data_IF_878373623424
#
_entry.id   IF_878373623424
#
_cell.length_a   1.000
_cell.length_b   1.000
_cell.length_c   1.000
_cell.angle_alpha   90.00
_cell.angle_beta   90.00
_cell.angle_gamma   90.00
#
_symmetry.space_group_name_H-M   'P 1'
#
loop_
_entity.id
_entity.type
_entity.pdbx_description
1 polymer ?
#
# COMPACT_ATOMS: atom_id res chain seq x y z
N UNK A 1 20.24 20.52 -7.22
CA UNK A 1 20.71 21.57 -6.18
C UNK A 1 21.95 22.47 -6.99
N UNK A 2 22.26 23.27 -7.40
CA UNK A 2 24.11 24.07 -8.17
C UNK A 2 24.80 23.43 -7.19
N UNK A 3 25.67 23.46 -8.53
CA UNK A 3 27.33 23.15 -7.89
C UNK A 3 27.79 24.05 -7.26
N UNK A 4 27.93 24.93 -7.09
CA UNK A 4 28.52 24.99 -5.53
C UNK A 4 27.69 25.09 -4.05
N UNK A 5 26.52 24.98 -4.12
CA UNK A 5 26.26 24.34 -2.92
C UNK A 5 26.51 22.49 -2.71
N UNK A 6 26.20 22.20 -3.58
CA UNK A 6 27.29 20.68 -3.63
C UNK A 6 28.78 20.42 -3.32
N UNK A 7 29.45 21.40 -3.82
CA UNK A 7 30.64 20.71 -3.19
C UNK A 7 31.04 21.42 -1.60
N UNK A 8 30.05 22.80 -1.67
CA UNK A 8 29.79 23.09 -0.13
C UNK A 8 29.43 22.12 0.77
N UNK A 9 28.26 21.13 0.78
CA UNK A 9 28.06 20.02 1.07
C UNK A 9 28.99 18.50 1.25
N UNK A 10 29.47 18.92 0.20
CA UNK A 10 30.69 17.81 0.05
C UNK A 10 31.94 18.25 0.94
N UNK A 11 32.29 19.20 1.12
CA UNK A 11 33.28 19.68 2.13
C UNK A 11 32.83 19.62 3.68
N UNK A 12 31.81 19.70 4.26
CA UNK A 12 31.29 19.52 5.63
C UNK A 12 31.51 18.19 5.69
N UNK A 13 30.90 17.46 5.10
CA UNK A 13 31.24 15.32 4.84
C UNK A 13 32.56 15.17 5.38
N UNK A 14 33.70 16.32 4.66
CA UNK A 14 35.43 15.30 5.16
C UNK A 14 35.39 16.31 6.47
N UNK A 15 35.68 17.17 6.55
CA UNK A 15 35.93 19.03 7.27
C UNK A 15 35.42 18.87 8.40
N UNK A 16 33.87 18.29 8.97
CA UNK A 16 33.39 19.01 10.32
C UNK A 16 33.86 17.54 11.29
N UNK A 17 33.77 17.36 12.45
CA UNK A 17 33.81 16.31 13.56
C UNK A 17 32.64 15.69 13.66
N UNK A 18 31.86 15.94 13.47
CA UNK A 18 30.34 15.69 13.44
C UNK A 18 30.02 14.81 11.61
N UNK A 19 31.12 15.09 10.93
CA UNK A 19 30.58 14.45 9.59
C UNK A 19 29.60 15.21 9.13
N UNK A 20 29.26 16.40 8.87
CA UNK A 20 28.25 17.24 8.20
C UNK A 20 26.51 16.86 8.60
N UNK A 21 26.72 15.84 10.14
CA UNK A 21 25.11 15.96 10.34
C UNK A 21 24.64 17.14 10.64
N UNK A 22 25.23 18.37 11.30
CA UNK A 22 24.30 19.46 11.72
C UNK A 22 24.17 20.21 10.23
N UNK A 23 24.82 20.40 9.61
CA UNK A 23 24.54 21.00 7.61
C UNK A 23 23.30 19.81 7.46
N UNK A 24 23.31 18.54 7.29
CA UNK A 24 22.46 17.74 7.19
C UNK A 24 20.78 18.25 7.87
N UNK A 25 21.11 18.30 9.08
CA UNK A 25 19.94 19.10 9.72
C UNK A 25 19.29 20.79 9.25
N UNK A 26 20.29 21.52 8.90
CA UNK A 26 19.96 22.50 8.53
C UNK A 26 19.64 22.88 6.93
N UNK A 27 20.03 21.67 5.99
CA UNK A 27 19.04 21.64 4.66
C UNK A 27 17.60 21.66 5.29
N UNK A 28 16.91 22.50 4.09
CA UNK A 28 15.66 22.23 3.65
C UNK A 28 15.58 20.50 3.18
N UNK A 29 14.10 20.61 2.60
CA UNK A 29 13.88 18.96 2.53
C UNK A 29 14.27 18.32 1.17
N UNK A 30 14.26 19.28 0.15
CA UNK A 30 14.55 18.85 -1.34
C UNK A 30 16.12 18.75 -1.31
N UNK A 31 16.77 19.48 -0.55
CA UNK A 31 18.53 19.71 -0.71
C UNK A 31 18.66 18.13 0.27
N UNK A 32 18.10 17.70 1.18
CA UNK A 32 18.73 16.50 1.95
C UNK A 32 18.30 15.31 1.25
N UNK A 33 17.18 15.67 0.71
CA UNK A 33 16.81 14.32 -0.60
C UNK A 33 17.51 14.30 -1.52
N UNK A 34 18.44 15.56 -2.45
CA UNK A 34 19.37 15.56 -3.08
C UNK A 34 20.80 14.55 -2.75
N UNK A 35 21.07 15.37 -1.54
CA UNK A 35 22.60 14.41 -0.80
C UNK A 35 22.30 12.76 -0.67
N UNK A 36 20.61 12.46 -0.62
CA UNK A 36 20.71 11.17 -0.12
C UNK A 36 20.56 10.65 -1.81
N UNK A 37 20.47 10.68 -2.71
CA UNK A 37 20.05 10.50 -4.13
C UNK A 37 21.05 10.72 -5.08
N UNK A 38 22.00 11.32 -4.98
CA UNK A 38 22.93 12.16 -5.96
C UNK A 38 24.48 12.09 -5.31
N UNK A 39 24.24 12.79 -4.04
CA UNK A 39 25.65 13.08 -3.27
C UNK A 39 26.31 12.08 -3.07
N UNK A 40 25.87 11.14 -2.61
CA UNK A 40 26.48 10.14 -1.63
C UNK A 40 26.12 8.95 -2.40
N UNK A 41 25.87 8.82 -3.37
CA UNK A 41 25.95 7.42 -4.28
C UNK A 41 27.15 7.94 -5.12
N UNK A 42 26.90 9.51 -5.57
CA UNK A 42 28.38 9.72 -6.36
C UNK A 42 29.50 9.45 -5.84
N UNK A 43 29.49 9.85 -4.86
CA UNK A 43 31.01 9.40 -3.92
C UNK A 43 31.27 7.90 -3.61
N UNK A 44 30.17 6.92 -3.01
CA UNK A 44 30.34 5.74 -3.17
C UNK A 44 30.89 5.44 -4.56
N UNK A 45 30.17 5.66 -5.61
CA UNK A 45 30.73 5.05 -7.10
C UNK A 45 31.92 5.48 -7.08
N UNK A 46 32.30 7.09 -6.89
CA UNK A 46 33.47 7.68 -7.31
C UNK A 46 34.78 6.48 -6.48
N UNK A 47 34.39 6.01 -5.17
CA UNK A 47 35.05 5.21 -4.03
C UNK A 47 35.52 3.96 -5.20
N UNK A 48 34.64 3.80 -5.44
CA UNK A 48 34.45 2.26 -6.21
C UNK A 48 35.06 1.96 -7.45
N UNK A 49 34.85 2.83 -8.26
CA UNK A 49 35.88 3.33 -9.65
C UNK A 49 37.13 3.49 -9.40
N UNK A 50 37.70 3.97 -7.83
CA UNK A 50 39.13 4.04 -8.17
C UNK A 50 39.49 2.92 -6.34
N UNK A 51 39.12 1.80 -6.28
CA UNK A 51 38.90 0.46 -5.62
C UNK A 51 39.55 1.01 -4.12
N UNK A 52 39.00 2.14 -4.00
CA UNK A 52 39.22 2.38 -2.60
C UNK A 52 37.74 2.05 -1.36
N UNK A 53 37.81 1.20 -1.06
CA UNK A 53 37.32 0.56 -0.25
C UNK A 53 36.91 0.84 1.00
N UNK A 54 38.05 1.66 1.58
CA UNK A 54 37.62 2.50 3.34
C UNK A 54 36.82 3.74 2.91
N UNK A 55 37.00 4.36 1.90
CA UNK A 55 36.24 5.84 1.35
C UNK A 55 34.59 4.98 1.13
N UNK A 56 34.50 3.99 0.04
CA UNK A 56 33.02 3.39 0.50
C UNK A 56 32.93 3.00 1.39
N UNK A 57 33.46 2.24 2.56
CA UNK A 57 32.66 2.55 3.93
C UNK A 57 32.50 3.44 3.98
N UNK A 58 33.04 4.24 4.01
CA UNK A 58 32.91 5.14 4.97
C UNK A 58 31.78 6.15 4.70
N UNK A 59 31.20 6.44 3.15
CA UNK A 59 30.61 6.91 2.53
C UNK A 59 29.02 6.02 2.68
N UNK A 60 29.36 4.90 2.73
CA UNK A 60 28.08 3.51 2.94
C UNK A 60 27.45 4.03 4.40
N UNK A 61 28.69 4.41 5.35
CA UNK A 61 27.90 4.59 6.67
C UNK A 61 27.59 6.00 6.74
N UNK A 62 28.10 7.17 6.80
CA UNK A 62 27.22 8.29 6.15
C UNK A 62 26.12 7.89 5.97
N UNK A 63 25.65 7.45 4.67
CA UNK A 63 24.35 7.08 4.10
C UNK A 63 23.15 7.12 5.51
N UNK A 64 23.51 5.67 5.82
CA UNK A 64 23.17 5.31 7.08
C UNK A 64 22.51 6.56 8.54
N UNK A 65 23.74 7.29 8.81
CA UNK A 65 23.07 8.30 9.35
C UNK A 65 22.72 9.31 8.86
N UNK A 66 22.69 9.51 7.76
CA UNK A 66 21.95 10.86 6.84
C UNK A 66 20.33 10.39 6.60
N UNK A 67 19.77 9.30 6.48
CA UNK A 67 19.10 8.48 6.48
C UNK A 67 17.72 8.76 7.83
N UNK A 68 18.55 8.62 8.77
CA UNK A 68 17.95 8.91 9.97
C UNK A 68 17.41 10.34 10.33
N UNK A 69 18.29 11.26 10.13
CA UNK A 69 18.25 12.29 9.86
C UNK A 69 17.36 12.96 8.80
N UNK A 70 17.55 12.34 7.54
CA UNK A 70 16.43 12.75 6.67
C UNK A 70 14.81 11.94 6.85
N UNK A 71 14.64 11.04 7.95
CA UNK A 71 13.64 10.14 8.27
C UNK A 71 13.26 10.86 9.29
N UNK A 72 13.52 11.87 10.16
CA UNK A 72 13.47 12.10 11.21
C UNK A 72 12.87 14.11 10.54
N UNK A 73 13.31 14.52 9.66
CA UNK A 73 12.59 15.17 8.56
C UNK A 73 11.40 15.38 8.06
N UNK A 74 11.33 14.04 7.85
CA UNK A 74 10.04 13.98 7.14
C UNK A 74 8.92 13.88 7.94
N UNK A 75 9.08 12.98 8.80
CA UNK A 75 7.93 12.77 9.93
C UNK A 75 7.54 14.33 10.61
N UNK A 76 8.32 15.55 10.48
CA UNK A 76 7.67 16.46 10.78
C UNK A 76 7.44 17.17 9.67
N UNK A 77 7.77 17.10 8.73
CA UNK A 77 6.67 17.64 7.32
C UNK A 77 5.37 18.43 7.71
N UNK A 78 5.53 19.60 7.81
CA UNK A 78 3.78 19.97 8.05
C UNK A 78 3.21 19.30 7.12
N UNK A 79 3.41 19.31 5.57
CA UNK A 79 2.65 18.60 4.42
C UNK A 79 3.41 17.47 3.36
N UNK A 80 3.25 16.60 3.50
CA UNK A 80 3.52 15.85 2.38
C UNK A 80 2.09 15.07 1.23
N UNK A 81 2.42 15.14 0.19
CA UNK A 81 1.34 15.16 -0.50
C UNK A 81 1.66 13.64 -1.35
N UNK A 82 0.32 12.85 -0.94
CA UNK A 82 0.07 11.26 -1.12
C UNK A 82 -0.56 11.29 -2.22
N UNK A 83 -0.07 10.44 -3.20
CA UNK A 83 -0.66 10.06 -4.56
C UNK A 83 -1.80 9.09 -4.52
N UNK A 84 -3.03 9.28 -4.29
CA UNK A 84 -3.88 8.58 -4.28
C UNK A 84 -4.83 7.83 -5.58
N UNK A 85 -5.11 6.63 -6.12
CA UNK A 85 -5.95 6.16 -6.98
C UNK A 85 -7.46 6.54 -6.63
N UNK A 86 -7.86 7.31 -7.59
CA UNK A 86 -9.63 7.55 -7.30
C UNK A 86 -10.54 6.47 -7.22
N UNK A 87 -10.25 5.44 -7.98
CA UNK A 87 -10.87 4.41 -8.80
C UNK A 87 -10.73 3.01 -7.48
N UNK A 88 -9.66 3.36 -6.89
CA UNK A 88 -9.63 2.22 -5.77
C UNK A 88 -9.49 2.90 -4.39
N UNK A 89 -9.67 4.29 -4.56
CA UNK A 89 -9.94 5.18 -3.33
C UNK A 89 -8.13 4.74 -2.17
N UNK A 90 -7.37 3.92 -2.51
CA UNK A 90 -6.06 3.49 -1.54
C UNK A 90 -4.70 4.38 -2.72
N UNK A 91 -3.45 4.30 -1.75
CA UNK A 91 -2.52 5.30 -2.22
C UNK A 91 -1.83 4.60 -4.03
N UNK A 92 -1.56 5.54 -4.64
CA UNK A 92 -1.33 4.72 -5.77
C UNK A 92 -0.08 4.11 -5.93
N UNK A 93 0.07 3.09 -6.25
CA UNK A 93 1.06 1.92 -6.30
C UNK A 93 2.06 1.86 -7.62
N UNK A 94 3.32 2.11 -7.26
CA UNK A 94 4.37 1.64 -7.87
C UNK A 94 5.23 0.21 -7.72
N UNK A 95 5.54 -0.89 -8.07
CA UNK A 95 6.32 -1.83 -7.82
C UNK A 95 6.07 -2.04 -5.87
N UNK A 96 5.24 -2.02 -5.64
CA UNK A 96 4.87 -2.22 -3.88
C UNK A 96 5.18 -0.88 -2.99
N UNK A 97 5.75 -0.30 -4.08
CA UNK A 97 5.72 1.67 -3.40
C UNK A 97 4.82 2.46 -3.44
N UNK A 98 4.30 3.23 -1.95
CA UNK A 98 3.43 3.97 -1.99
C UNK A 98 4.22 5.60 -3.04
N UNK A 99 3.64 6.18 -3.81
CA UNK A 99 4.32 7.77 -4.23
C UNK A 99 4.01 9.01 -2.87
N UNK A 100 4.95 9.52 -2.96
CA UNK A 100 4.95 10.82 -1.72
C UNK A 100 5.36 11.90 -2.71
N UNK A 101 4.41 13.21 -3.17
CA UNK A 101 5.54 14.01 -3.46
C UNK A 101 6.33 14.85 -2.28
N UNK A 102 7.29 15.30 -1.89
CA UNK A 102 7.71 16.00 -0.90
C UNK A 102 8.14 17.36 -0.99
N UNK A 103 7.73 17.99 -2.09
CA UNK A 103 7.38 19.17 -2.49
C UNK A 103 6.35 19.44 -3.82
N UNK A 104 5.37 20.29 -4.11
CA UNK A 104 4.16 20.12 -4.50
C UNK A 104 4.08 20.97 -5.37
N UNK A 105 5.94 21.53 -6.08
CA UNK A 105 5.99 22.38 -7.17
C UNK A 105 5.46 21.79 -8.79
N UNK A 106 5.99 20.46 -8.85
CA UNK A 106 5.85 19.30 -10.28
C UNK A 106 3.76 18.88 -9.93
N UNK A 107 3.27 18.89 -8.60
CA UNK A 107 2.08 18.02 -8.47
C UNK A 107 1.07 17.68 -9.96
N UNK A 108 0.90 19.13 -10.93
CA UNK A 108 0.10 19.06 -12.43
C UNK A 108 0.78 18.48 -13.58
N UNK A 109 1.90 18.24 -13.39
CA UNK A 109 3.05 17.14 -14.21
C UNK A 109 2.67 16.18 -13.84
N UNK A 110 2.94 15.57 -12.49
CA UNK A 110 2.55 13.88 -12.12
C UNK A 110 1.01 14.02 -12.44
N UNK A 111 -0.29 14.38 -11.89
CA UNK A 111 -1.18 13.88 -12.32
C UNK A 111 -1.72 13.61 -13.69
N UNK A 112 -0.61 14.91 -14.33
CA UNK A 112 -0.89 14.64 -16.24
C UNK A 112 -0.24 13.61 -16.72
N UNK A 113 1.09 12.94 -16.41
CA UNK A 113 1.62 11.74 -16.29
C UNK A 113 0.35 10.39 -16.12
N UNK A 114 -0.06 11.07 -15.15
CA UNK A 114 -0.66 8.98 -14.62
C UNK A 114 -2.13 9.36 -15.10
N UNK A 115 -2.55 10.75 -15.74
CA UNK A 115 -3.73 11.25 -16.36
C UNK A 115 -3.68 10.37 -17.63
N UNK A 116 -2.26 11.13 -18.42
CA UNK A 116 -2.34 9.71 -19.77
C UNK A 116 -2.00 8.83 -19.72
N UNK A 117 -1.45 8.25 -18.92
CA UNK A 117 -1.35 6.89 -18.22
C UNK A 117 -2.15 6.28 -18.14
N UNK A 118 -4.12 6.77 -18.27
CA UNK A 118 -4.94 6.23 -17.93
C UNK A 118 -5.36 6.62 -16.43
N UNK A 119 -4.77 6.47 -15.44
CA UNK A 119 -4.72 6.56 -14.01
C UNK A 119 -5.54 7.88 -13.53
N UNK A 120 -6.29 7.75 -12.95
CA UNK A 120 -7.29 9.00 -12.08
C UNK A 120 -6.89 9.07 -11.01
N UNK A 121 -6.22 9.97 -10.12
CA UNK A 121 -5.54 10.19 -9.19
C UNK A 121 -5.75 11.69 -8.66
N UNK A 122 -5.69 11.84 -7.38
CA UNK A 122 -5.84 13.17 -6.95
C UNK A 122 -4.40 12.90 -5.55
N UNK A 123 -4.56 14.59 -5.38
CA UNK A 123 -2.82 14.41 -4.37
C UNK A 123 -3.64 15.07 -2.84
N UNK A 124 -3.75 13.81 -1.72
CA UNK A 124 -4.16 14.04 -0.86
C UNK A 124 -3.47 15.21 0.09
N UNK A 125 -3.09 15.89 1.09
CA UNK A 125 -2.55 16.47 2.05
C UNK A 125 -2.46 16.23 3.44
N UNK A 126 -1.36 15.42 3.44
CA UNK A 126 -1.03 14.68 4.78
C UNK A 126 -0.58 15.88 5.77
N UNK A 127 -0.88 15.75 6.77
CA UNK A 127 -0.01 15.75 8.26
C UNK A 127 0.77 15.31 8.53
N UNK A 128 1.81 15.65 9.39
CA UNK A 128 2.50 14.55 10.29
C UNK A 128 1.54 13.09 10.79
N UNK A 129 0.51 13.64 11.69
CA UNK A 129 -0.28 12.74 12.44
C UNK A 129 -0.79 11.65 10.97
N UNK A 130 -1.46 12.65 10.43
CA UNK A 130 -2.15 11.58 8.85
C UNK A 130 -0.98 10.36 8.31
N UNK A 131 0.08 10.87 8.03
CA UNK A 131 0.91 10.51 7.15
C UNK A 131 1.55 9.14 8.24
N UNK A 132 1.55 9.52 9.29
CA UNK A 132 2.15 8.26 10.36
C UNK A 132 0.82 7.11 10.53
N UNK A 133 -0.17 7.49 10.24
CA UNK A 133 -1.26 6.87 10.40
C UNK A 133 -1.27 5.68 8.89
N UNK A 134 -1.13 6.64 7.76
CA UNK A 134 -0.93 5.91 6.62
C UNK A 134 0.47 4.95 6.58
N UNK A 135 1.13 5.10 7.38
CA UNK A 135 2.84 3.95 7.58
C UNK A 135 1.99 2.74 8.12
N UNK A 136 0.95 3.01 9.36
CA UNK A 136 0.75 1.77 9.62
C UNK A 136 -0.97 1.07 8.65
N UNK A 137 -1.43 1.77 7.64
CA UNK A 137 -2.05 1.29 7.06
C UNK A 137 -1.31 0.40 5.91
N UNK A 138 -0.10 0.57 5.42
CA UNK A 138 0.77 0.42 4.84
C UNK A 138 1.31 -1.47 5.28
N UNK A 139 1.39 -2.00 6.53
CA UNK A 139 1.23 -2.83 7.05
C UNK A 139 0.48 -3.68 6.15
N UNK A 140 -0.82 -3.27 6.95
CA UNK A 140 -2.08 -4.08 6.38
C UNK A 140 -2.24 -3.86 4.86
N UNK A 141 -2.10 -2.68 3.82
CA UNK A 141 -2.19 -2.83 2.33
C UNK A 141 -1.12 -3.58 1.84
N UNK A 142 0.13 -3.70 2.25
CA UNK A 142 1.03 -4.43 2.12
C UNK A 142 2.39 -4.04 1.23
N UNK A 143 2.12 -2.40 1.30
CA UNK A 143 3.33 -1.62 0.72
C UNK A 143 4.62 -1.56 1.47
N UNK A 144 5.82 -1.91 0.76
CA UNK A 144 6.98 -2.19 1.66
C UNK A 144 7.49 -0.77 1.97
N UNK A 145 7.45 -0.40 0.99
CA UNK A 145 8.56 1.22 0.81
C UNK A 145 7.65 2.30 -0.10
N UNK A 146 8.28 3.26 0.70
CA UNK A 146 7.35 4.67 0.12
C UNK A 146 8.80 5.53 -1.00
N UNK A 147 8.29 6.11 -1.79
CA UNK A 147 8.97 6.56 -3.15
C UNK A 147 8.50 7.80 -2.39
N UNK A 148 9.36 8.92 -2.03
CA UNK A 148 9.76 10.49 -1.96
C UNK A 148 10.16 10.98 -3.64
N UNK A 149 9.35 11.86 -4.54
CA UNK A 149 9.39 12.26 -5.87
C UNK A 149 9.54 13.85 -5.54
N UNK A 150 9.79 14.04 -6.72
CA UNK A 150 10.09 15.56 -6.81
C UNK A 150 9.23 16.09 -7.91
N UNK A 151 8.25 14.52 -8.41
CA UNK A 151 7.52 14.72 -9.81
C UNK A 151 8.14 15.23 -11.06
N UNK A 152 9.59 14.70 -11.18
CA UNK A 152 10.54 15.04 -12.16
C UNK A 152 11.12 14.12 -12.56
N UNK A 153 12.45 13.59 -11.49
CA UNK A 153 13.56 12.71 -11.51
C UNK A 153 14.38 12.40 -10.31
N UNK A 154 13.90 12.89 -9.28
CA UNK A 154 14.69 12.60 -7.68
C UNK A 154 13.72 11.58 -7.30
N UNK A 155 13.80 10.58 -7.26
CA UNK A 155 13.26 9.72 -6.45
C UNK A 155 13.78 8.79 -5.33
N UNK A 156 13.77 9.06 -4.24
CA UNK A 156 14.12 8.65 -2.80
C UNK A 156 13.25 7.48 -1.77
N UNK A 157 13.72 6.19 -2.42
CA UNK A 157 13.20 5.16 -1.97
C UNK A 157 13.69 4.79 -0.32
N UNK A 158 12.84 4.51 0.37
CA UNK A 158 12.80 3.62 1.68
C UNK A 158 12.06 3.10 2.20
N UNK A 159 12.31 2.50 3.18
CA UNK A 159 11.17 1.52 4.09
C UNK A 159 10.34 1.84 5.06
N UNK A 160 9.18 1.27 4.99
CA UNK A 160 8.18 1.96 6.03
C UNK A 160 8.94 1.43 7.51
N UNK A 161 9.73 0.76 7.57
CA UNK A 161 10.23 0.12 8.47
C UNK A 161 11.46 1.18 9.06
N UNK A 162 11.62 2.09 8.23
CA UNK A 162 12.44 3.04 9.17
C UNK A 162 11.86 4.25 9.65
N UNK A 163 10.30 4.51 9.21
CA UNK A 163 9.58 5.59 10.10
C UNK A 163 9.18 4.78 11.57
N UNK A 164 8.41 3.46 11.26
CA UNK A 164 8.24 2.88 12.73
C UNK A 164 7.73 1.02 12.14
N UNK A 165 8.20 0.53 13.06
CA UNK A 165 7.59 -1.11 13.07
C UNK A 165 6.51 -1.35 13.18
N UNK A 166 6.26 -2.32 12.92
CA UNK A 166 4.28 -3.19 12.70
C UNK A 166 3.78 -2.61 14.38
N UNK A 167 5.13 -2.89 15.83
CA UNK A 167 4.60 -2.86 17.05
C UNK A 167 4.05 -1.56 17.49
N UNK A 168 4.60 -0.63 16.40
CA UNK A 168 4.43 0.75 16.69
C UNK A 168 2.91 1.26 16.73
N UNK A 169 2.18 0.45 15.81
CA UNK A 169 0.71 0.79 15.28
C UNK A 169 0.09 -0.89 15.55
N UNK A 170 0.36 -2.40 15.85
CA UNK A 170 -0.15 -3.18 16.11
C UNK A 170 -0.23 -3.84 17.60
N UNK A 171 0.01 -3.33 18.87
CA UNK A 171 0.27 -3.84 19.94
C UNK A 171 -0.11 -5.15 20.64
N UNK A 172 -1.51 -5.21 20.25
CA UNK A 172 -2.35 -6.25 21.26
C UNK A 172 -2.73 -6.84 20.27
N UNK A 173 -2.66 -7.14 18.97
CA UNK A 173 -3.78 -7.83 17.95
C UNK A 173 -4.80 -9.26 17.93
N UNK A 174 -5.61 -8.62 18.16
CA UNK A 174 -6.93 -10.07 17.87
C UNK A 174 -7.75 -10.00 16.56
N UNK A 175 -6.81 -9.22 15.68
CA UNK A 175 -7.08 -8.91 14.11
C UNK A 175 -6.59 -9.83 13.18
N UNK A 176 -7.06 -10.59 12.38
CA UNK A 176 -6.40 -11.20 11.34
C UNK A 176 -6.01 -9.78 10.11
N UNK A 177 -4.74 -10.01 9.53
CA UNK A 177 -4.36 -9.26 8.31
C UNK A 177 -3.99 -10.44 7.06
N UNK A 178 -4.58 -9.59 5.76
CA UNK A 178 -4.44 -10.18 4.61
C UNK A 178 -3.32 -9.47 3.71
N UNK A 179 -1.60 -8.78 4.17
CA UNK A 179 -1.14 -7.86 3.62
C UNK A 179 -1.02 -8.30 1.79
N UNK A 180 -0.56 -9.35 1.81
CA UNK A 180 -0.41 -9.68 0.61
C UNK A 180 -1.92 -9.83 -0.47
N UNK A 181 -2.87 -10.12 0.15
CA UNK A 181 -4.32 -9.98 -0.69
C UNK A 181 -4.70 -8.45 -0.82
N UNK A 182 -4.57 -7.73 -0.09
CA UNK A 182 -4.71 -6.49 -0.05
C UNK A 182 -3.67 -5.79 -1.25
N UNK A 183 -2.26 -5.99 -1.44
CA UNK A 183 -1.28 -5.43 -2.27
C UNK A 183 -1.77 -5.82 -3.69
N UNK A 184 -2.53 -7.31 -3.66
CA UNK A 184 -2.50 -7.63 -5.13
C UNK A 184 -3.87 -7.20 -5.14
N UNK A 185 -4.98 -6.90 -4.75
CA UNK A 185 -6.12 -6.49 -4.89
C UNK A 185 -5.88 -4.92 -5.67
N UNK A 186 -5.26 -4.09 -4.87
CA UNK A 186 -5.07 -2.86 -4.89
C UNK A 186 -4.23 -2.94 -6.30
N UNK A 187 -3.06 -3.75 -7.02
CA UNK A 187 -2.17 -3.60 -7.75
C UNK A 187 -3.05 -4.26 -9.05
N UNK A 188 -4.30 -5.04 -9.04
CA UNK A 188 -5.17 -5.53 -9.63
C UNK A 188 -5.90 -4.58 -9.96
N UNK A 189 -6.80 -4.07 -9.37
CA UNK A 189 -8.14 -3.13 -9.75
C UNK A 189 -7.17 -1.63 -9.88
N UNK A 190 -6.44 -1.40 -9.70
CA UNK A 190 -5.32 -0.01 -9.93
C UNK A 190 -5.36 -0.18 -11.53
N UNK A 191 -4.67 -1.36 -12.08
CA UNK A 191 -4.87 -1.47 -13.55
C UNK A 191 -5.99 -1.97 -14.15
N UNK A 192 -6.70 -2.67 -13.73
CA UNK A 192 -7.84 -2.73 -14.14
C UNK A 192 -8.91 -1.84 -14.45
N UNK A 193 -8.87 -1.11 -13.48
CA UNK A 193 -9.51 0.35 -13.75
C UNK A 193 -9.48 1.34 -14.43
N UNK A 194 -8.39 1.37 -14.95
CA UNK A 194 -7.35 2.29 -15.45
C UNK A 194 -7.87 2.79 -17.29
N UNK A 195 -8.34 4.21 -17.35
CA UNK A 195 -8.99 4.30 -18.62
C UNK A 195 -7.83 4.37 -19.52
N UNK A 196 -8.50 4.29 -20.83
CA UNK A 196 -8.09 3.41 -22.24
C UNK A 196 -7.77 2.33 -22.40
N UNK A 197 -7.13 2.16 -23.87
CA UNK A 197 -6.89 0.65 -24.47
C UNK A 197 -5.61 0.81 -25.01
N UNK A 198 -4.35 0.63 -23.88
CA UNK A 198 -2.65 -0.71 -24.47
C UNK A 198 -2.76 -1.45 -24.43
N UNK A 199 -2.10 -2.59 -25.39
CA UNK A 199 -1.55 -3.75 -26.13
C UNK A 199 -0.96 -4.43 -24.26
N UNK A 200 -0.14 -3.43 -24.27
CA UNK A 200 0.72 -3.53 -23.12
C UNK A 200 -0.22 -3.87 -21.54
N UNK A 201 -1.53 -3.02 -21.68
CA UNK A 201 -2.71 -3.70 -20.18
C UNK A 201 -2.95 -5.10 -20.20
N UNK A 202 -3.04 -6.14 -21.53
CA UNK A 202 -3.95 -7.23 -20.82
C UNK A 202 -2.63 -8.22 -20.27
N UNK A 203 -1.73 -8.23 -20.74
CA UNK A 203 -0.35 -9.14 -20.23
C UNK A 203 -0.19 -9.04 -18.55
N UNK A 204 -0.41 -7.34 -18.19
CA UNK A 204 0.09 -7.04 -17.08
C UNK A 204 -1.39 -7.39 -16.27
N UNK A 205 -1.85 -7.13 -17.02
CA UNK A 205 -3.61 -7.55 -15.85
C UNK A 205 -3.53 -8.60 -15.50
N UNK A 206 -3.30 -9.41 -16.63
CA UNK A 206 -3.50 -11.01 -16.09
C UNK A 206 -2.81 -11.79 -15.36
N UNK A 207 -1.54 -10.94 -15.26
CA UNK A 207 0.41 -11.08 -14.37
C UNK A 207 -1.08 -10.91 -12.73
N UNK A 208 -1.09 -10.05 -12.58
CA UNK A 208 -1.72 -9.23 -11.46
C UNK A 208 -3.35 -10.39 -11.43
N UNK A 209 -3.72 -10.38 -11.79
CA UNK A 209 -4.94 -11.27 -12.07
C UNK A 209 -4.29 -12.78 -11.30
N UNK A 210 -3.69 -13.56 -11.73
CA UNK A 210 -2.95 -14.70 -11.24
C UNK A 210 -2.33 -14.17 -9.85
N UNK A 211 -1.57 -13.08 -9.39
CA UNK A 211 -1.01 -12.84 -8.26
C UNK A 211 -2.17 -13.15 -6.77
N UNK A 212 -2.95 -11.77 -7.58
CA UNK A 212 -4.41 -11.78 -6.49
C UNK A 212 -5.30 -13.54 -5.96
N UNK A 213 -5.26 -14.33 -7.26
CA UNK A 213 -6.00 -15.35 -6.69
C UNK A 213 -4.93 -15.82 -6.24
N UNK A 214 -3.67 -16.12 -6.26
CA UNK A 214 -2.98 -17.21 -5.35
C UNK A 214 -3.12 -16.50 -3.79
N UNK A 215 -3.74 -15.44 -4.09
CA UNK A 215 -3.43 -14.71 -2.45
C UNK A 215 -4.70 -14.88 -2.15
N UNK A 216 -5.76 -14.86 -2.69
CA UNK A 216 -7.07 -14.81 -2.22
C UNK A 216 -7.03 -16.60 -1.97
N UNK A 217 -6.92 -16.97 -2.32
CA UNK A 217 -6.72 -18.48 -2.41
C UNK A 217 -5.79 -19.21 -0.60
N UNK A 218 -5.13 -18.29 -0.32
CA UNK A 218 -4.21 -18.66 0.44
C UNK A 218 -4.80 -18.18 1.85
N UNK A 219 -5.72 -16.53 1.63
CA UNK A 219 -5.67 -16.03 2.95
C UNK A 219 -6.92 -16.53 4.00
N UNK A 220 -6.85 -16.44 4.88
CA UNK A 220 -8.07 -16.45 5.56
C UNK A 220 -8.82 -15.00 6.35
N UNK A 221 -10.05 -14.88 6.17
CA UNK A 221 -11.60 -13.67 5.64
C UNK A 221 -12.00 -14.27 7.43
N UNK A 222 -12.12 -12.48 7.89
CA UNK A 222 -13.17 -12.25 8.58
C UNK A 222 -14.58 -12.31 7.85
N UNK A 223 -15.36 -12.96 8.37
CA UNK A 223 -17.27 -13.25 8.02
C UNK A 223 -17.79 -12.84 9.60
N UNK A 224 -18.40 -11.99 9.58
CA UNK A 224 -19.47 -11.20 10.16
C UNK A 224 -20.41 -12.29 10.78
N UNK A 225 -21.09 -12.36 11.88
CA UNK A 225 -21.85 -13.61 12.36
C UNK A 225 -22.68 -12.94 13.34
N UNK A 226 -23.93 -13.56 13.64
CA UNK A 226 -24.80 -13.42 14.51
C UNK A 226 -24.86 -14.57 15.46
N UNK A 227 -24.56 -14.48 16.30
CA UNK A 227 -24.42 -15.63 17.09
C UNK A 227 -25.78 -15.56 18.54
N UNK A 228 -26.86 -16.49 18.68
CA UNK A 228 -28.29 -16.38 19.52
C UNK A 228 -27.90 -17.67 20.03
N UNK A 229 -27.82 -18.12 21.25
CA UNK A 229 -27.57 -18.66 22.38
C UNK A 229 -28.90 -19.21 23.02
N UNK A 230 -29.17 -19.74 23.75
CA UNK A 230 -30.74 -20.42 24.12
C UNK A 230 -30.02 -21.28 25.58
N UNK A 231 -30.61 -21.78 26.16
CA UNK A 231 -30.31 -22.83 27.68
C UNK A 231 -30.19 -24.40 26.66
N UNK A 232 -30.73 -24.53 25.62
CA UNK A 232 -30.92 -25.51 24.69
C UNK A 232 -29.71 -25.88 23.29
N UNK A 233 -30.00 -24.54 22.83
CA UNK A 233 -28.98 -24.41 21.30
C UNK A 233 -28.19 -22.96 21.11
N UNK A 234 -26.94 -23.22 19.98
CA UNK A 234 -26.24 -21.92 19.76
C UNK A 234 -26.72 -22.02 18.43
N UNK A 235 -27.26 -21.30 17.84
CA UNK A 235 -27.20 -20.57 16.37
C UNK A 235 -26.59 -20.01 15.51
N UNK A 236 -25.63 -19.93 14.74
CA UNK A 236 -24.98 -19.02 13.87
C UNK A 236 -25.70 -18.41 12.74
N UNK A 237 -25.66 -17.22 12.16
CA UNK A 237 -26.14 -16.88 11.28
C UNK A 237 -25.53 -15.91 10.36
N UNK A 238 -25.35 -15.64 9.33
CA UNK A 238 -24.57 -14.63 8.60
C UNK A 238 -25.13 -13.38 7.87
N UNK A 239 -24.91 -12.27 7.97
CA UNK A 239 -25.03 -11.22 7.37
C UNK A 239 -25.30 -11.46 5.67
N UNK A 240 -26.23 -10.81 4.88
CA UNK A 240 -26.40 -11.19 3.59
C UNK A 240 -26.19 -9.61 3.03
N UNK A 241 -25.79 -9.29 1.76
CA UNK A 241 -25.72 -8.20 1.06
C UNK A 241 -26.72 -8.95 -0.49
N UNK A 242 -27.47 -7.91 -0.89
CA UNK A 242 -28.35 -7.93 -2.05
C UNK A 242 -27.41 -6.77 -3.28
N UNK A 243 -26.80 -7.88 -4.01
CA UNK A 243 -26.07 -7.15 -5.39
C UNK A 243 -26.93 -7.10 -6.80
N UNK A 244 -28.11 -8.07 -6.42
CA UNK A 244 -28.57 -8.04 -7.86
C UNK A 244 -28.69 -6.50 -9.01
N UNK A 245 -29.03 -5.63 -8.19
CA UNK A 245 -29.02 -4.26 -9.19
C UNK A 245 -27.47 -3.97 -9.45
N UNK A 246 -26.27 -4.26 -9.03
CA UNK A 246 -24.83 -4.18 -8.89
C UNK A 246 -23.97 -5.32 -10.01
N UNK A 247 -24.59 -6.22 -10.03
CA UNK A 247 -23.45 -7.52 -11.13
C UNK A 247 -24.83 -7.30 -12.09
N UNK A 248 -23.53 -8.33 -13.42
CA UNK A 248 -24.54 -8.87 -14.15
C UNK A 248 -24.72 -10.15 -13.86
N UNK A 249 -26.03 -10.45 -14.11
CA UNK A 249 -26.70 -11.92 -14.18
C UNK A 249 -27.60 -11.87 -14.81
N UNK A 250 -28.38 -13.39 -15.03
CA UNK A 250 -29.87 -14.08 -15.42
C UNK A 250 -30.87 -13.15 -15.23
N UNK A 251 -31.84 -12.91 -16.43
CA UNK A 251 -33.05 -12.58 -16.10
C UNK A 251 -33.69 -13.33 -14.69
N UNK A 252 -33.91 -12.59 -13.82
CA UNK A 252 -35.01 -13.16 -12.94
C UNK A 252 -34.03 -13.90 -11.96
N UNK A 253 -32.70 -13.90 -11.71
CA UNK A 253 -32.10 -14.07 -10.49
C UNK A 253 -31.53 -13.11 -9.77
N UNK A 254 -31.99 -14.04 -8.42
CA UNK A 254 -31.31 -12.68 -7.37
C UNK A 254 -30.05 -13.11 -6.68
N UNK A 255 -29.23 -11.74 -6.71
CA UNK A 255 -28.16 -12.08 -6.16
C UNK A 255 -27.59 -11.48 -5.14
N UNK A 256 -27.36 -12.78 -3.73
CA UNK A 256 -27.45 -12.84 -3.18
C UNK A 256 -25.78 -12.92 -2.29
N UNK A 257 -24.97 -12.19 -1.50
CA UNK A 257 -23.73 -12.51 -1.35
C UNK A 257 -23.14 -12.40 0.02
N UNK A 258 -22.20 -12.92 0.57
CA UNK A 258 -21.85 -12.74 1.91
C UNK A 258 -20.79 -11.96 2.14
N UNK A 259 -20.81 -11.23 2.89
CA UNK A 259 -19.47 -10.16 3.33
C UNK A 259 -18.45 -10.82 3.78
N UNK A 260 -17.26 -11.13 3.14
CA UNK A 260 -16.40 -11.45 3.91
C UNK A 260 -14.82 -10.39 4.03
N UNK A 261 -14.31 -9.74 4.90
CA UNK A 261 -12.97 -9.12 4.65
C UNK A 261 -11.63 -9.63 5.07
N UNK A 262 -10.84 -8.60 4.28
CA UNK A 262 -9.38 -8.78 4.40
C UNK A 262 -8.58 -8.78 5.88
N UNK A 263 -8.99 -8.27 6.40
CA UNK A 263 -8.69 -7.64 7.64
C UNK A 263 -9.90 -6.60 8.56
N UNK A 264 -9.63 -6.66 9.75
CA UNK A 264 -10.40 -6.28 10.93
C UNK A 264 -10.74 -4.45 10.56
N UNK A 265 -10.40 -3.77 9.65
CA UNK A 265 -10.22 -2.62 9.89
C UNK A 265 -11.41 -2.40 8.58
N UNK A 266 -11.09 -3.19 7.20
CA UNK A 266 -12.07 -3.16 6.17
C UNK A 266 -13.59 -3.23 6.78
N UNK A 267 -13.35 -4.84 7.59
CA UNK A 267 -14.72 -5.44 8.48
C UNK A 267 -15.52 -3.86 9.68
N UNK A 268 -14.43 -3.13 10.18
CA UNK A 268 -14.91 -2.26 11.06
C UNK A 268 -15.74 -1.29 10.29
N UNK A 269 -15.53 -0.95 9.03
CA UNK A 269 -16.39 0.17 8.16
C UNK A 269 -17.67 -0.27 7.85
N UNK A 270 -18.19 -1.67 8.12
CA UNK A 270 -19.40 -1.88 7.98
C UNK A 270 -20.36 -2.74 9.01
N UNK A 271 -19.14 -2.92 10.21
CA UNK A 271 -19.90 -3.91 11.39
C UNK A 271 -19.10 -3.19 12.85
N UNK A 272 -18.75 -2.27 12.78
CA UNK A 272 -17.74 -1.55 13.93
C UNK A 272 -18.77 -2.21 15.24
N UNK A 273 -18.44 -2.42 16.50
CA UNK A 273 -19.08 -2.80 17.60
C UNK A 273 -20.08 -3.67 17.48
N UNK A 274 -20.93 -4.53 16.08
CA UNK A 274 -22.03 -4.56 16.16
C UNK A 274 -22.04 -6.24 15.83
N UNK A 275 -21.04 -6.71 15.93
CA UNK A 275 -20.88 -8.49 15.28
C UNK A 275 -19.82 -9.50 15.99
N UNK A 276 -19.79 -10.71 16.38
CA UNK A 276 -19.10 -11.46 16.41
C UNK A 276 -18.26 -11.57 15.10
N UNK A 277 -16.96 -12.65 14.90
CA UNK A 277 -16.79 -12.79 13.03
C UNK A 277 -16.09 -14.38 13.71
N UNK A 278 -16.53 -14.58 12.70
CA UNK A 278 -15.67 -16.16 12.11
C UNK A 278 -14.14 -15.79 11.35
N UNK A 279 -13.57 -16.82 11.41
CA UNK A 279 -12.65 -16.93 10.36
C UNK A 279 -12.58 -18.12 9.52
N UNK A 280 -12.51 -18.08 8.14
CA UNK A 280 -12.93 -18.67 7.38
C UNK A 280 -11.24 -19.16 6.16
N UNK A 281 -10.84 -20.10 5.69
CA UNK A 281 -10.45 -20.10 4.70
C UNK A 281 -11.00 -20.38 3.36
N UNK A 282 -10.42 -19.87 2.75
CA UNK A 282 -11.01 -19.85 0.91
C UNK A 282 -11.44 -21.20 0.38
N UNK A 283 -11.27 -21.92 1.12
CA UNK A 283 -12.02 -23.46 0.82
C UNK A 283 -13.36 -23.85 2.01
N UNK A 284 -13.15 -23.34 3.10
CA UNK A 284 -14.18 -23.57 3.84
C UNK A 284 -15.55 -22.03 3.85
N UNK A 285 -15.37 -21.41 2.68
CA UNK A 285 -16.11 -20.26 2.22
C UNK A 285 -16.72 -20.52 1.50
N UNK A 286 -16.19 -21.56 -0.09
CA UNK A 286 -17.05 -22.04 -0.53
C UNK A 286 -17.73 -23.61 -0.05
N UNK A 287 -17.42 -24.30 0.96
CA UNK A 287 -18.32 -24.55 1.75
C UNK A 287 -19.49 -24.18 2.37
N UNK A 288 -19.23 -22.92 2.96
CA UNK A 288 -20.47 -22.36 3.38
C UNK A 288 -21.58 -21.58 2.41
N UNK A 289 -20.72 -21.15 1.23
CA UNK A 289 -21.63 -20.41 0.14
C UNK A 289 -22.54 -21.71 -0.54
N UNK A 290 -22.34 -23.12 -0.11
CA UNK A 290 -23.21 -23.95 -0.60
C UNK A 290 -23.90 -24.58 0.20
N UNK A 291 -24.18 -24.15 1.73
CA UNK A 291 -24.84 -24.67 2.89
C UNK A 291 -25.49 -23.15 2.98
N UNK A 292 -25.26 -21.61 2.64
CA UNK A 292 -26.17 -21.08 2.80
C UNK A 292 -26.98 -20.73 1.41
N UNK A 293 -26.65 -21.08 0.64
CA UNK A 293 -27.24 -21.37 -1.16
C UNK A 293 -27.32 -20.11 -1.85
N UNK A 294 -25.87 -18.80 -1.12
CA UNK A 294 -25.49 -18.01 -1.39
C UNK A 294 -24.89 -17.75 -2.91
N UNK A 295 -25.11 -16.81 -3.74
CA UNK A 295 -24.63 -16.59 -4.98
C UNK A 295 -22.99 -16.45 -5.11
N UNK A 296 -22.42 -16.29 -4.13
CA UNK A 296 -20.93 -15.89 -3.98
C UNK A 296 -20.71 -14.91 -2.70
N UNK A 297 -19.30 -14.94 -2.13
CA UNK A 297 -18.95 -13.65 -1.80
C UNK A 297 -18.68 -12.01 -2.28
N UNK A 298 -19.17 -10.95 -0.66
CA UNK A 298 -17.89 -9.50 -1.44
C UNK A 298 -17.11 -9.55 -0.35
N UNK A 299 -15.88 -9.31 -1.29
CA UNK A 299 -14.53 -9.09 -0.41
C UNK A 299 -14.84 -7.41 0.02
N UNK A 300 -14.62 -7.15 1.44
CA UNK A 300 -14.55 -5.84 1.58
C UNK A 300 -15.34 -4.79 0.86
N UNK A 301 -16.61 -4.55 1.41
CA UNK A 301 -18.18 -3.57 0.57
C UNK A 301 -17.63 -2.31 0.18
N UNK A 302 -16.58 -1.81 1.40
CA UNK A 302 -16.24 -0.48 1.62
C UNK A 302 -15.39 -0.08 1.32
N UNK A 303 -14.24 -1.09 0.62
CA UNK A 303 -12.89 -0.75 0.43
C UNK A 303 -12.71 -1.54 -1.45
N UNK A 304 -11.95 -1.84 -1.37
CA UNK A 304 -11.58 -2.49 -2.97
C UNK A 304 -13.14 -3.64 -3.04
N UNK A 305 -13.95 -3.22 -3.05
CA UNK A 305 -14.93 -4.30 -3.34
C UNK A 305 -14.91 -5.08 -4.90
N UNK A 306 -14.97 -6.36 -4.53
CA UNK A 306 -14.87 -7.43 -5.38
C UNK A 306 -16.43 -8.59 -5.00
N UNK A 307 -16.99 -8.95 -5.90
CA UNK A 307 -17.74 -9.96 -5.69
C UNK A 307 -17.72 -10.92 -6.96
N UNK A 308 -17.03 -12.43 -5.57
CA UNK A 308 -16.74 -13.54 -6.49
C UNK A 308 -18.08 -14.28 -6.45
N UNK A 309 -18.33 -14.85 -7.30
CA UNK A 309 -19.36 -15.66 -7.28
C UNK A 309 -18.76 -17.47 -6.94
N UNK A 310 -19.86 -18.39 -6.70
CA UNK A 310 -19.41 -19.84 -6.44
C UNK A 310 -18.77 -20.10 -7.59
N UNK A 311 -19.10 -20.04 -8.93
CA UNK A 311 -18.42 -20.78 -9.63
C UNK A 311 -17.43 -20.56 -9.89
N UNK A 312 -16.56 -19.05 -10.02
CA UNK A 312 -15.28 -18.40 -10.19
C UNK A 312 -14.41 -19.08 -8.58
N UNK A 313 -15.41 -18.67 -7.52
CA UNK A 313 -14.91 -19.23 -6.33
C UNK A 313 -13.98 -20.88 -6.53
N UNK A 314 -14.97 -21.75 -6.90
CA UNK A 314 -14.59 -23.15 -7.20
C UNK A 314 -13.62 -23.30 -8.03
N UNK A 315 -13.29 -22.56 -9.18
CA UNK A 315 -12.78 -22.09 -10.24
C UNK A 315 -11.09 -21.74 -9.84
N UNK A 316 -11.10 -21.15 -9.27
CA UNK A 316 -9.67 -20.28 -8.50
C UNK A 316 -9.23 -21.02 -8.05
N UNK A 317 -10.25 -22.15 -6.75
CA UNK A 317 -9.64 -22.91 -5.59
C UNK A 317 -8.83 -23.88 -6.46
N UNK A 318 -9.67 -24.74 -7.93
CA UNK A 318 -8.55 -25.64 -8.91
C UNK A 318 -7.53 -25.61 -9.74
N UNK A 319 -7.42 -24.09 -9.94
CA UNK A 319 -6.47 -23.88 -10.94
C UNK A 319 -5.33 -23.20 -9.93
N UNK A 320 -5.30 -22.24 -9.20
CA UNK A 320 -4.16 -21.61 -8.50
C UNK A 320 -3.64 -22.35 -7.26
#
# INVERSE_FOLDING_TARGET
MDAIKAKDITRHIFKDEDKGIEMMEGLNLSDSIEVMTKIIPGLVNAAKEKGNVNDEGYFNSLYKIYNKVLVEKLKKQDHLWMVYCDTTAYPYMVDDDLIVLYNYHNHEKVEQQLKKAGYKVSLGIESPETFFNEIGHMYRNGYKNIRFTDGITNDYKISREEFATYDAFFKNEDYVTNPGLQNSMISFFQEFRKEGKTETKEEILKSHEVLMFKAMKNAEYMVPCIKEETETEVSISHPFIDLTDKVSHAEGEQIISVPVFTDGFEMDKCYKDQHENMLYKFEELIDLMDELEASGIIINALGISYFLSVENMKKINSEY
#
